data_IF_814600646215
#
_entry.id   IF_814600646215
#
_cell.length_a   1.000
_cell.length_b   1.000
_cell.length_c   1.000
_cell.angle_alpha   90.00
_cell.angle_beta   90.00
_cell.angle_gamma   90.00
#
_symmetry.space_group_name_H-M   'P 1'
#
loop_
_entity.id
_entity.type
_entity.pdbx_description
1 polymer ?
#
# COMPACT_ATOMS: atom_id res chain seq x y z
N UNK A 1 -28.07 -13.24 -19.40
CA UNK A 1 -26.12 -13.16 -19.53
C UNK A 1 -26.25 -11.85 -19.34
N UNK A 2 -25.76 -11.63 -18.21
CA UNK A 2 -25.80 -10.46 -17.27
C UNK A 2 -24.11 -10.28 -17.84
N UNK A 3 -23.91 -8.85 -18.54
CA UNK A 3 -22.40 -8.57 -18.50
C UNK A 3 -21.65 -8.49 -17.83
N UNK A 4 -20.64 -9.21 -16.99
CA UNK A 4 -19.83 -8.93 -16.22
C UNK A 4 -19.31 -7.47 -16.41
N UNK A 5 -19.83 -6.86 -15.36
CA UNK A 5 -18.59 -5.29 -15.12
C UNK A 5 -17.65 -5.44 -15.25
N UNK A 6 -16.79 -5.06 -16.40
CA UNK A 6 -15.10 -5.12 -16.10
C UNK A 6 -15.31 -3.76 -14.91
N UNK A 7 -14.37 -4.14 -14.25
CA UNK A 7 -13.56 -3.47 -12.98
C UNK A 7 -12.19 -2.82 -13.93
N UNK A 8 -12.38 -0.97 -13.59
CA UNK A 8 -10.87 -0.74 -14.25
C UNK A 8 -10.18 -0.12 -13.17
N UNK A 9 -10.79 0.23 -12.12
CA UNK A 9 -10.58 1.35 -10.84
C UNK A 9 -10.88 0.81 -9.92
N UNK A 10 -10.06 1.00 -8.54
CA UNK A 10 -10.84 1.14 -7.10
C UNK A 10 -11.99 1.25 -6.78
N UNK A 11 -12.37 0.07 -6.74
CA UNK A 11 -14.21 0.26 -6.44
C UNK A 11 -14.18 0.70 -4.69
N UNK A 12 -13.48 1.15 -4.22
CA UNK A 12 -13.25 1.23 -2.41
C UNK A 12 -14.25 0.34 -1.72
N UNK A 13 -13.63 -0.95 -2.33
CA UNK A 13 -14.15 -2.29 -1.47
C UNK A 13 -13.62 -2.47 0.28
N UNK A 14 -12.36 -1.91 0.81
CA UNK A 14 -11.96 -1.58 2.03
C UNK A 14 -10.74 -2.89 1.80
N UNK A 15 -10.98 -3.83 1.38
CA UNK A 15 -10.32 -4.99 1.53
C UNK A 15 -8.69 -4.81 1.44
N UNK A 16 -7.83 -4.03 0.66
CA UNK A 16 -6.51 -3.71 0.48
C UNK A 16 -6.25 -3.00 1.52
N UNK A 17 -6.89 -1.94 2.06
CA UNK A 17 -6.76 -0.85 3.17
C UNK A 17 -7.20 -1.41 4.85
N UNK A 18 -7.75 -2.66 4.38
CA UNK A 18 -7.64 -3.37 5.75
C UNK A 18 -5.99 -4.06 6.30
N UNK A 19 -5.87 -4.40 5.58
CA UNK A 19 -4.42 -5.43 4.93
C UNK A 19 -3.13 -4.53 5.42
N UNK A 20 -3.28 -3.23 5.09
CA UNK A 20 -2.18 -2.60 5.39
C UNK A 20 -1.66 -1.06 4.60
N UNK A 21 -0.89 0.06 4.62
CA UNK A 21 -0.71 0.97 4.10
C UNK A 21 0.50 0.30 3.12
N UNK A 22 0.56 0.84 1.72
CA UNK A 22 1.39 0.63 1.00
C UNK A 22 2.74 0.94 1.07
N UNK A 23 3.80 0.40 0.39
CA UNK A 23 5.76 0.90 0.65
C UNK A 23 5.73 1.75 -0.42
N UNK A 24 6.53 2.69 -0.36
CA UNK A 24 6.71 3.90 -0.83
C UNK A 24 8.38 3.26 -1.72
N UNK A 25 7.70 4.05 -3.22
CA UNK A 25 8.62 3.94 -4.44
C UNK A 25 9.23 5.25 -5.02
N UNK A 26 10.42 5.45 -5.76
CA UNK A 26 10.44 6.51 -5.85
C UNK A 26 10.07 7.58 -6.12
N UNK A 27 8.94 7.04 -7.16
CA UNK A 27 7.68 7.85 -7.79
C UNK A 27 6.93 8.75 -6.51
N UNK A 28 6.84 7.71 -5.17
CA UNK A 28 5.91 8.47 -3.85
C UNK A 28 6.70 9.60 -3.34
N UNK A 29 8.06 10.21 -3.55
CA UNK A 29 8.97 10.89 -3.37
C UNK A 29 8.27 12.68 -3.43
N UNK A 30 7.33 12.42 -4.32
CA UNK A 30 6.89 13.78 -4.54
C UNK A 30 5.54 14.19 -3.47
N UNK A 31 5.02 13.08 -2.79
CA UNK A 31 3.81 13.14 -1.66
C UNK A 31 4.37 13.50 -0.67
N UNK A 32 6.19 13.34 0.03
CA UNK A 32 6.79 13.80 1.26
C UNK A 32 7.14 15.46 0.80
N UNK A 33 7.25 15.76 -0.47
CA UNK A 33 7.78 16.97 -0.76
C UNK A 33 6.67 18.17 -0.96
N UNK A 34 5.49 17.41 -0.99
CA UNK A 34 3.96 18.71 -1.03
C UNK A 34 3.32 18.31 0.21
N UNK A 35 3.66 17.37 1.65
CA UNK A 35 3.65 16.88 2.84
C UNK A 35 2.34 16.46 3.28
N UNK A 36 1.66 15.48 1.89
CA UNK A 36 0.94 14.82 1.67
C UNK A 36 0.80 13.62 2.19
N UNK A 37 2.11 13.12 2.84
CA UNK A 37 2.97 12.09 3.45
C UNK A 37 3.54 12.59 3.91
N UNK A 38 3.42 12.80 5.61
CA UNK A 38 4.66 13.30 7.17
C UNK A 38 5.45 12.38 7.74
N UNK A 39 6.21 12.55 7.85
CA UNK A 39 7.17 11.36 9.06
C UNK A 39 5.69 10.92 9.71
N UNK A 40 4.53 11.43 10.33
CA UNK A 40 3.93 10.98 10.98
C UNK A 40 3.13 9.69 10.60
N UNK A 41 2.86 9.72 9.49
CA UNK A 41 1.88 8.42 8.56
C UNK A 41 2.83 7.68 8.28
N UNK A 42 4.29 7.45 8.34
CA UNK A 42 5.29 6.77 7.93
C UNK A 42 6.17 5.72 8.96
N UNK A 43 6.25 4.46 8.61
CA UNK A 43 7.56 3.82 9.04
C UNK A 43 8.70 3.27 8.76
N UNK A 44 9.55 2.85 9.10
CA UNK A 44 10.70 2.29 8.01
C UNK A 44 10.87 0.67 8.38
N UNK A 45 11.17 -0.04 8.02
CA UNK A 45 11.50 -2.00 7.89
C UNK A 45 12.77 -1.25 7.59
N UNK A 46 14.01 -1.94 8.47
CA UNK A 46 15.47 -1.93 8.10
C UNK A 46 15.37 -3.20 7.63
N UNK A 47 16.73 -2.88 6.99
CA UNK A 47 17.68 -3.87 6.18
C UNK A 47 18.21 -4.89 7.39
N UNK A 48 17.97 -6.39 7.11
CA UNK A 48 17.90 -7.18 8.02
C UNK A 48 16.36 -7.30 8.92
N UNK A 49 15.87 -6.89 8.96
CA UNK A 49 14.84 -7.18 10.24
C UNK A 49 13.97 -8.10 9.13
N UNK A 50 13.13 -8.64 10.39
CA UNK A 50 12.31 -9.88 9.50
C UNK A 50 10.96 -9.22 9.12
N UNK A 51 10.41 -9.60 7.70
CA UNK A 51 9.01 -8.99 7.39
C UNK A 51 8.20 -10.29 6.93
N UNK A 52 7.01 -10.11 6.88
CA UNK A 52 6.45 -11.01 6.03
C UNK A 52 6.43 -10.92 4.43
N UNK A 53 6.99 -11.88 3.65
CA UNK A 53 6.32 -11.73 2.21
C UNK A 53 5.47 -12.15 2.03
N UNK A 54 4.44 -11.35 1.14
CA UNK A 54 2.80 -11.98 0.65
C UNK A 54 3.03 -13.16 -0.47
N UNK A 55 4.10 -12.12 -1.28
CA UNK A 55 4.18 -13.76 -2.27
C UNK A 55 4.84 -15.29 -2.31
N UNK A 56 5.41 -15.31 -1.08
CA UNK A 56 6.09 -16.66 -0.63
C UNK A 56 5.49 -17.40 0.37
N UNK A 57 4.51 -16.22 1.26
CA UNK A 57 3.34 -16.65 2.23
C UNK A 57 4.50 -17.11 3.62
N UNK A 58 5.76 -16.37 3.53
CA UNK A 58 6.97 -16.56 4.77
C UNK A 58 7.15 -15.49 5.41
N UNK A 59 7.80 -15.61 6.44
CA UNK A 59 8.89 -14.52 6.98
C UNK A 59 10.17 -14.62 6.05
N UNK A 60 10.75 -13.01 5.71
CA UNK A 60 12.24 -12.84 5.33
C UNK A 60 13.06 -12.10 6.05
N UNK A 61 14.42 -12.28 6.22
CA UNK A 61 14.84 -10.98 6.29
C UNK A 61 15.29 -10.43 5.20
N UNK A 62 14.79 -9.06 5.23
CA UNK A 62 14.32 -7.76 4.01
C UNK A 62 16.11 -7.66 3.91
N UNK A 63 16.99 -7.87 2.41
CA UNK A 63 18.15 -7.09 1.88
C UNK A 63 18.02 -5.84 1.91
N UNK A 64 16.82 -5.08 1.79
CA UNK A 64 16.85 -3.57 1.61
C UNK A 64 15.76 -2.73 2.66
N UNK A 65 16.04 -1.78 3.15
CA UNK A 65 15.44 -0.92 3.70
C UNK A 65 14.27 -0.41 2.87
N UNK A 66 12.59 -0.55 3.74
CA UNK A 66 11.36 0.00 2.85
C UNK A 66 10.47 1.24 3.91
N UNK A 67 10.51 2.35 3.03
CA UNK A 67 9.73 3.18 4.05
C UNK A 67 7.66 2.65 3.92
N UNK A 68 7.35 2.46 4.60
CA UNK A 68 5.53 2.13 5.02
C UNK A 68 4.73 3.25 5.66
N UNK A 69 3.34 3.22 4.31
CA UNK A 69 2.36 3.85 5.56
C UNK A 69 2.31 3.02 6.74
N UNK A 70 2.03 3.62 7.66
CA UNK A 70 1.55 2.78 8.93
C UNK A 70 0.27 2.69 8.93
N UNK A 71 -0.58 1.18 9.75
CA UNK A 71 -1.90 1.23 10.42
C UNK A 71 -2.20 2.16 10.90
N UNK A 72 -3.45 2.64 11.28
CA UNK A 72 -4.08 2.87 12.34
C UNK A 72 -4.01 2.50 13.93
N UNK A 73 -3.99 3.43 14.92
CA UNK A 73 -3.22 2.46 16.31
C UNK A 73 -3.91 1.19 16.49
N UNK A 74 -2.90 0.43 16.70
CA UNK A 74 -3.66 -0.90 17.20
C UNK A 74 -4.38 -1.70 16.13
N UNK A 75 -3.78 -1.49 14.78
CA UNK A 75 -4.45 -2.60 13.94
C UNK A 75 -3.54 -2.32 12.68
N UNK A 76 -4.22 -3.30 12.01
CA UNK A 76 -3.42 -3.57 10.51
C UNK A 76 -3.70 -2.34 9.04
N UNK A 77 -5.02 -1.77 9.75
CA UNK A 77 -5.75 -0.74 8.57
C UNK A 77 -5.06 0.29 8.25
N UNK A 78 -4.49 1.12 7.22
CA UNK A 78 -3.99 1.71 6.66
C UNK A 78 -4.54 3.42 7.11
N UNK A 79 -3.29 3.90 7.66
CA UNK A 79 -4.07 5.21 8.57
C UNK A 79 -4.81 5.88 7.65
N UNK A 80 -4.98 6.38 6.69
CA UNK A 80 -5.55 6.57 5.69
C UNK A 80 -6.94 5.98 5.32
N UNK A 81 -7.17 5.01 5.37
CA UNK A 81 -8.40 4.27 5.36
C UNK A 81 -9.67 4.97 6.42
N UNK A 82 -10.83 5.19 5.93
CA UNK A 82 -11.89 5.48 6.77
C UNK A 82 -13.14 4.43 6.31
N UNK A 83 -13.00 3.34 7.42
CA UNK A 83 -13.91 1.85 7.43
C UNK A 83 -15.20 2.55 7.30
N UNK A 84 -15.57 3.77 7.97
CA UNK A 84 -17.13 4.18 8.31
C UNK A 84 -17.42 4.48 6.67
N UNK A 85 -16.82 4.86 5.84
CA UNK A 85 -17.01 5.48 4.38
C UNK A 85 -16.55 4.46 3.67
N UNK A 86 -15.77 3.58 3.81
CA UNK A 86 -14.64 2.87 2.63
C UNK A 86 -14.44 4.22 2.01
N UNK A 87 -13.58 5.20 2.90
CA UNK A 87 -12.62 5.72 1.89
C UNK A 87 -11.19 5.87 1.71
N UNK A 88 -10.74 6.47 1.04
CA UNK A 88 -9.59 6.82 1.93
C UNK A 88 -9.19 8.58 1.49
N UNK A 89 -8.80 8.92 2.84
CA UNK A 89 -8.48 10.53 2.94
C UNK A 89 -7.36 10.90 1.67
N UNK A 90 -6.44 10.61 0.99
CA UNK A 90 -5.88 10.91 0.50
C UNK A 90 -5.85 10.00 -1.22
N UNK A 91 -7.47 9.73 -1.79
CA UNK A 91 -7.77 8.95 -2.95
C UNK A 91 -6.78 9.52 -4.22
N UNK A 92 -6.96 11.26 -4.35
CA UNK A 92 -6.10 11.53 -5.44
C UNK A 92 -4.89 11.74 -5.60
N UNK A 93 -4.42 11.21 -4.61
CA UNK A 93 -2.92 11.40 -4.37
C UNK A 93 -2.30 10.44 -3.56
N UNK A 94 -2.89 8.83 -3.90
CA UNK A 94 -2.12 7.71 -3.46
C UNK A 94 -1.47 7.03 -4.03
N UNK A 95 -0.37 6.50 -2.94
CA UNK A 95 0.89 5.81 -3.41
C UNK A 95 0.47 5.00 -4.83
N UNK A 96 1.93 4.99 -5.00
CA UNK A 96 2.16 3.73 -6.39
C UNK A 96 1.79 2.55 -5.90
N UNK A 97 1.78 1.85 -5.50
CA UNK A 97 1.12 0.14 -5.06
C UNK A 97 -0.33 0.75 -4.98
N UNK A 98 -0.69 1.77 -3.87
CA UNK A 98 -2.50 1.80 -4.43
C UNK A 98 -2.76 1.94 -5.44
N UNK A 99 -2.34 2.96 -6.28
CA UNK A 99 -2.55 2.91 -7.53
C UNK A 99 -2.69 1.52 -8.53
N UNK A 100 -2.03 0.99 -8.47
CA UNK A 100 -1.66 -0.66 -8.89
C UNK A 100 -2.33 -1.80 -8.71
N UNK A 101 -2.33 -1.47 -7.38
CA UNK A 101 -3.28 -2.52 -6.55
C UNK A 101 -4.55 -2.46 -7.56
N UNK A 102 -5.18 -4.07 -8.11
CA UNK A 102 -6.51 -4.42 -8.18
C UNK A 102 -6.86 -5.70 -7.45
N UNK A 103 -7.97 -5.62 -6.68
CA UNK A 103 -8.21 -6.40 -5.80
C UNK A 103 -8.58 -7.72 -6.24
N UNK A 104 -9.22 -7.57 -7.74
CA UNK A 104 -9.64 -8.79 -8.81
C UNK A 104 -8.05 -9.53 -9.22
N UNK A 105 -7.46 -8.78 -8.99
CA UNK A 105 -5.87 -9.45 -9.91
C UNK A 105 -4.89 -8.47 -9.78
N UNK A 106 -3.92 -9.30 -8.64
CA UNK A 106 -2.85 -9.20 -8.00
C UNK A 106 -1.83 -8.94 -9.13
N UNK A 107 -1.31 -9.16 -10.45
CA UNK A 107 -0.49 -9.29 -11.04
C UNK A 107 0.60 -7.86 -11.36
N UNK A 108 -0.31 -7.46 -11.10
CA UNK A 108 0.38 -5.81 -11.32
C UNK A 108 1.38 -5.40 -10.15
N UNK A 109 0.79 -5.37 -9.52
CA UNK A 109 1.07 -5.42 -7.74
C UNK A 109 2.69 -5.91 -7.57
N UNK A 110 2.20 -7.87 -7.49
CA UNK A 110 3.52 -8.17 -7.71
C UNK A 110 4.80 -7.90 -8.54
N UNK A 111 4.48 -7.45 -9.80
CA UNK A 111 5.57 -7.00 -10.61
C UNK A 111 6.61 -6.06 -9.66
N UNK A 112 5.60 -4.95 -8.76
CA UNK A 112 5.99 -3.84 -8.12
C UNK A 112 7.05 -4.26 -7.40
N UNK A 113 6.81 -5.12 -6.51
CA UNK A 113 6.83 -5.59 -4.78
C UNK A 113 8.67 -5.24 -4.89
N UNK A 114 8.96 -4.81 -3.58
CA UNK A 114 10.61 -4.97 -3.53
C UNK A 114 11.18 -4.07 -4.92
N UNK A 115 10.75 -3.59 -5.61
CA UNK A 115 11.53 -2.52 -7.20
C UNK A 115 11.44 -1.19 -6.61
N UNK A 116 12.06 -0.56 -6.77
CA UNK A 116 12.45 1.42 -7.13
C UNK A 116 12.18 1.73 -5.80
N UNK A 117 12.58 1.08 -4.45
CA UNK A 117 11.82 1.38 -3.02
C UNK A 117 12.62 3.11 -2.83
N UNK A 118 11.52 3.77 -1.85
CA UNK A 118 12.21 5.23 -1.73
C UNK A 118 13.61 5.57 -1.14
#
# INVERSE_FOLDING_TARGET
MESEKKIESCIRCGECCEKGGPTLHSEDRIFLQKSTLRPIHLFTLRAGELAYHPLEERLIELSDEMIKIKGKDGSSACTFYDADHQACAIYETRPLECRVLKCWDTGDIEGLFMQDLL
#
